data_IF_968889503118
#
_entry.id   IF_968889503118
#
_cell.length_a   1.000
_cell.length_b   1.000
_cell.length_c   1.000
_cell.angle_alpha   90.00
_cell.angle_beta   90.00
_cell.angle_gamma   90.00
#
_symmetry.space_group_name_H-M   'P 1'
#
loop_
_entity.id
_entity.type
_entity.pdbx_description
1 polymer ?
#
# COMPACT_ATOMS: atom_id res chain seq x y z
N UNK A 1 -5.33 -37.23 12.62
CA UNK A 1 -6.19 -36.25 12.99
C UNK A 1 -7.60 -36.02 12.91
N UNK A 2 -8.62 -36.26 13.90
CA UNK A 2 -10.27 -36.00 14.13
C UNK A 2 -10.38 -35.04 13.58
N UNK A 3 -11.05 -34.79 12.69
CA UNK A 3 -11.19 -33.38 11.77
C UNK A 3 -12.79 -32.97 12.37
N UNK A 4 -13.11 -31.89 12.37
CA UNK A 4 -14.47 -31.07 12.96
C UNK A 4 -15.60 -31.86 12.55
N UNK A 5 -16.50 -32.21 13.23
CA UNK A 5 -17.66 -32.77 12.56
C UNK A 5 -18.13 -31.95 12.09
N UNK A 6 -18.81 -31.30 10.97
CA UNK A 6 -20.19 -30.42 10.52
C UNK A 6 -21.46 -30.86 10.83
N UNK A 7 -21.82 -32.10 11.31
CA UNK A 7 -23.08 -32.20 11.78
C UNK A 7 -23.36 -31.31 13.29
N UNK A 8 -22.08 -31.61 13.80
CA UNK A 8 -21.93 -30.87 15.06
C UNK A 8 -22.26 -29.41 14.79
N UNK A 9 -21.64 -28.87 13.72
CA UNK A 9 -22.06 -27.24 13.93
C UNK A 9 -23.40 -26.92 13.69
N UNK A 10 -23.51 -27.85 12.51
CA UNK A 10 -25.20 -27.56 12.36
C UNK A 10 -25.90 -27.71 13.09
N UNK A 11 -25.81 -28.77 13.88
CA UNK A 11 -26.92 -29.18 15.16
C UNK A 11 -26.41 -28.49 16.73
N UNK A 12 -25.67 -28.18 16.80
CA UNK A 12 -24.96 -27.86 18.03
C UNK A 12 -25.89 -26.53 18.85
N UNK A 13 -27.11 -25.45 18.16
CA UNK A 13 -27.61 -24.88 18.31
C UNK A 13 -27.59 -23.77 19.47
N UNK A 14 -26.49 -23.23 19.28
CA UNK A 14 -25.79 -22.19 20.17
C UNK A 14 -26.15 -20.78 19.61
N UNK A 15 -26.88 -20.19 20.17
CA UNK A 15 -27.70 -18.95 20.43
C UNK A 15 -26.89 -17.79 20.91
N UNK A 16 -25.72 -17.88 21.19
CA UNK A 16 -24.68 -17.06 21.85
C UNK A 16 -22.94 -17.70 21.71
N UNK A 17 -22.35 -16.79 20.77
CA UNK A 17 -21.19 -16.99 20.31
C UNK A 17 -20.22 -16.68 21.52
N UNK A 18 -20.19 -16.42 22.63
CA UNK A 18 -19.12 -16.05 23.55
C UNK A 18 -19.24 -17.98 24.13
N UNK A 19 -20.14 -18.40 23.80
CA UNK A 19 -20.15 -19.79 24.72
C UNK A 19 -19.48 -20.98 24.29
N UNK A 20 -19.40 -20.66 22.78
CA UNK A 20 -18.93 -22.36 21.99
C UNK A 20 -17.72 -22.89 22.57
N UNK A 21 -16.25 -21.75 22.63
CA UNK A 21 -15.59 -22.34 22.77
C UNK A 21 -15.69 -22.42 24.50
N UNK A 22 -16.55 -22.48 25.62
CA UNK A 22 -16.75 -22.40 26.75
C UNK A 22 -17.20 -23.72 26.60
N UNK A 23 -18.32 -23.94 26.30
CA UNK A 23 -19.24 -25.11 26.00
C UNK A 23 -18.60 -26.20 25.38
N UNK A 24 -17.83 -26.49 24.47
CA UNK A 24 -16.84 -26.74 23.87
C UNK A 24 -15.53 -27.24 23.40
N UNK A 25 -14.89 -27.25 24.78
CA UNK A 25 -13.39 -26.87 24.52
C UNK A 25 -12.81 -27.71 23.74
N UNK A 26 -12.94 -29.13 23.47
CA UNK A 26 -12.50 -30.20 22.64
C UNK A 26 -12.44 -29.89 21.19
N UNK A 27 -13.76 -29.83 20.95
CA UNK A 27 -13.41 -29.10 19.37
C UNK A 27 -13.26 -27.93 18.79
N UNK A 28 -13.24 -27.04 19.89
CA UNK A 28 -12.64 -25.42 19.86
C UNK A 28 -11.05 -26.14 20.05
N UNK A 29 -10.26 -26.85 20.15
CA UNK A 29 -8.86 -27.11 20.17
C UNK A 29 -8.96 -27.78 19.01
N UNK A 30 -9.33 -28.62 18.65
CA UNK A 30 -9.50 -29.48 17.05
C UNK A 30 -9.12 -28.16 15.88
N UNK A 31 -10.75 -27.67 15.71
CA UNK A 31 -10.50 -26.64 14.92
C UNK A 31 -9.22 -25.33 15.73
N UNK A 32 -8.94 -24.61 16.14
CA UNK A 32 -7.47 -23.96 16.78
C UNK A 32 -6.77 -24.86 15.96
N UNK A 33 -6.26 -25.72 15.85
CA UNK A 33 -5.36 -27.01 15.39
C UNK A 33 -4.76 -26.81 14.23
N UNK A 34 -6.36 -27.46 13.34
CA UNK A 34 -6.37 -27.04 12.29
C UNK A 34 -6.21 -26.03 11.30
N UNK A 35 -6.74 -24.36 12.42
CA UNK A 35 -6.30 -23.54 11.47
C UNK A 35 -4.98 -22.96 11.70
N UNK A 36 -4.91 -23.41 12.58
CA UNK A 36 -2.73 -22.70 13.00
C UNK A 36 -2.19 -23.73 11.73
N UNK A 37 -2.90 -24.87 11.53
CA UNK A 37 -1.84 -25.61 10.10
C UNK A 37 -1.75 -25.07 8.94
N UNK A 38 -3.21 -24.02 8.65
CA UNK A 38 -2.90 -23.34 7.43
C UNK A 38 -2.82 -22.09 7.61
N UNK A 39 -2.22 -21.50 9.04
CA UNK A 39 -1.86 -19.96 8.84
C UNK A 39 -2.28 -19.36 9.76
N UNK A 40 -3.58 -19.17 9.88
CA UNK A 40 -4.51 -18.51 10.77
C UNK A 40 -3.94 -18.39 12.61
N UNK A 41 -4.17 -17.27 12.95
CA UNK A 41 -3.70 -16.73 14.27
C UNK A 41 -4.77 -16.98 15.08
N UNK A 42 -4.85 -17.58 16.63
CA UNK A 42 -5.89 -17.77 17.44
C UNK A 42 -6.57 -16.27 17.52
N UNK A 43 -6.58 -15.29 17.17
CA UNK A 43 -7.72 -14.34 17.10
C UNK A 43 -8.48 -14.67 15.68
N UNK A 44 -7.98 -14.62 14.71
CA UNK A 44 -8.32 -14.85 13.65
C UNK A 44 -9.98 -15.88 13.53
N UNK A 45 -8.78 -17.62 14.59
CA UNK A 45 -9.74 -18.45 14.60
C UNK A 45 -10.71 -18.41 15.98
N UNK A 46 -10.55 -17.62 16.59
CA UNK A 46 -11.95 -16.98 17.76
C UNK A 46 -12.48 -16.42 16.78
N UNK A 47 -12.31 -15.30 16.10
CA UNK A 47 -13.56 -14.93 15.21
C UNK A 47 -14.58 -15.88 14.43
N UNK A 48 -13.65 -16.68 13.82
CA UNK A 48 -14.32 -18.32 12.93
C UNK A 48 -15.40 -18.49 13.79
N UNK A 49 -15.29 -19.07 15.41
CA UNK A 49 -16.33 -19.36 15.82
C UNK A 49 -16.98 -18.61 16.81
N UNK A 50 -16.87 -17.22 16.69
CA UNK A 50 -18.61 -16.22 17.19
C UNK A 50 -19.34 -16.47 15.65
N UNK A 51 -18.69 -16.64 14.43
CA UNK A 51 -19.53 -16.57 13.39
C UNK A 51 -20.16 -18.00 13.18
N UNK A 52 -19.87 -18.79 14.35
CA UNK A 52 -20.21 -19.95 13.99
C UNK A 52 -21.82 -20.09 14.73
N UNK A 53 -21.91 -19.14 15.72
CA UNK A 53 -23.38 -18.70 16.26
C UNK A 53 -24.14 -18.04 14.85
N UNK A 54 -25.26 -19.03 15.14
CA UNK A 54 -26.05 -18.77 13.48
C UNK A 54 -26.77 -17.17 14.09
N UNK A 55 -26.84 -16.64 14.97
CA UNK A 55 -27.05 -14.96 15.05
C UNK A 55 -26.71 -14.20 14.77
N UNK A 56 -25.34 -14.65 15.16
CA UNK A 56 -24.19 -14.03 15.09
C UNK A 56 -23.86 -13.79 13.17
N UNK A 57 -23.68 -14.99 12.80
CA UNK A 57 -24.02 -15.32 11.19
C UNK A 57 -24.54 -14.57 10.70
N UNK A 58 -25.86 -14.71 10.80
CA UNK A 58 -27.28 -14.03 10.25
C UNK A 58 -27.07 -12.75 9.83
N UNK A 59 -26.66 -11.67 11.35
CA UNK A 59 -26.18 -10.31 11.24
C UNK A 59 -24.85 -9.88 10.64
N UNK A 60 -24.18 -10.83 10.64
CA UNK A 60 -22.86 -10.77 9.93
C UNK A 60 -22.95 -10.93 8.55
N UNK A 61 -23.95 -12.10 7.41
CA UNK A 61 -24.25 -11.87 6.07
C UNK A 61 -24.97 -10.78 6.03
N UNK A 62 -26.28 -10.52 6.87
CA UNK A 62 -26.57 -9.38 6.68
C UNK A 62 -26.50 -8.24 6.04
N UNK A 63 -24.90 -7.64 6.90
CA UNK A 63 -24.23 -6.53 7.28
C UNK A 63 -23.37 -6.61 6.13
N UNK A 64 -23.00 -7.73 5.57
CA UNK A 64 -21.76 -7.86 4.23
C UNK A 64 -23.12 -7.62 2.92
N UNK A 65 -23.91 -8.48 2.92
CA UNK A 65 -24.95 -7.94 1.94
C UNK A 65 -25.15 -6.44 1.92
N UNK A 66 -25.49 -5.83 2.61
CA UNK A 66 -25.37 -4.26 2.77
C UNK A 66 -24.32 -3.80 2.18
N UNK A 67 -23.15 -4.09 2.79
CA UNK A 67 -22.12 -3.59 2.35
C UNK A 67 -21.74 -3.94 0.75
N UNK A 68 -21.71 -5.42 0.43
CA UNK A 68 -22.07 -5.55 -1.12
C UNK A 68 -22.61 -4.80 -1.74
N UNK A 69 -24.18 -4.82 -1.67
CA UNK A 69 -24.93 -3.84 -2.58
C UNK A 69 -24.74 -2.37 -2.28
N UNK A 70 -23.90 -1.93 -1.30
CA UNK A 70 -23.23 -0.12 -1.62
C UNK A 70 -22.27 -0.40 -2.54
N UNK A 71 -21.62 -0.94 -2.71
CA UNK A 71 -20.01 -1.19 -3.62
C UNK A 71 -20.89 -1.35 -5.05
N UNK A 72 -21.69 -2.14 -5.21
CA UNK A 72 -22.39 -2.66 -6.36
C UNK A 72 -23.33 -1.26 -6.81
N UNK A 73 -24.04 -0.80 -6.16
CA UNK A 73 -25.10 0.49 -6.42
C UNK A 73 -23.32 1.65 -6.02
N UNK A 74 -22.64 1.87 -5.90
CA UNK A 74 -21.37 3.00 -6.36
C UNK A 74 -21.33 2.04 -8.42
N UNK A 75 -20.78 1.48 -7.84
CA UNK A 75 -20.23 0.71 -9.12
C UNK A 75 -21.23 0.64 -10.71
N UNK A 76 -22.39 0.81 -10.13
CA UNK A 76 -23.96 0.48 -11.45
C UNK A 76 -23.80 2.24 -11.35
N UNK A 77 -23.95 2.98 -10.58
CA UNK A 77 -24.41 4.73 -10.63
C UNK A 77 -22.76 4.97 -11.47
N UNK A 78 -21.78 4.62 -11.31
CA UNK A 78 -20.35 4.56 -12.56
C UNK A 78 -20.25 3.84 -13.29
N UNK A 79 -21.02 2.85 -13.43
CA UNK A 79 -20.94 2.11 -14.59
C UNK A 79 -19.44 1.34 -15.19
N UNK A 80 -19.17 0.18 -14.37
CA UNK A 80 -18.04 -0.28 -14.27
C UNK A 80 -17.05 -0.28 -13.83
N UNK A 81 -16.68 -0.99 -12.64
CA UNK A 81 -15.06 -0.21 -11.72
C UNK A 81 -15.12 1.11 -11.16
N UNK A 82 -16.37 1.84 -10.78
CA UNK A 82 -16.36 3.26 -10.86
C UNK A 82 -15.11 3.73 -11.37
N UNK A 83 -14.91 4.12 -12.58
CA UNK A 83 -13.77 4.55 -13.31
C UNK A 83 -14.09 6.18 -12.90
N UNK A 84 -13.48 6.59 -11.98
CA UNK A 84 -13.41 7.91 -11.15
C UNK A 84 -13.00 8.27 -12.96
N UNK A 85 -14.05 9.02 -13.28
CA UNK A 85 -13.88 10.17 -14.56
C UNK A 85 -11.98 11.00 -14.67
N UNK A 86 -11.62 11.30 -15.92
CA UNK A 86 -10.18 11.58 -15.05
C UNK A 86 -9.92 13.14 -14.60
N UNK A 87 -11.12 13.75 -14.76
CA UNK A 87 -11.12 15.02 -13.71
C UNK A 87 -11.69 15.34 -12.46
N UNK A 88 -12.04 13.79 -12.07
CA UNK A 88 -12.44 13.30 -10.59
C UNK A 88 -11.59 13.92 -9.70
N UNK A 89 -9.87 13.68 -9.93
CA UNK A 89 -8.65 13.71 -9.64
C UNK A 89 -8.61 15.33 -9.63
N UNK A 90 -9.51 16.06 -8.38
CA UNK A 90 -9.07 17.71 -8.65
C UNK A 90 -7.66 17.71 -8.66
N UNK A 91 -7.35 18.92 -8.96
CA UNK A 91 -5.94 19.60 -9.55
C UNK A 91 -4.94 19.30 -7.93
N UNK A 92 -5.25 19.31 -6.72
CA UNK A 92 -4.58 19.24 -5.61
C UNK A 92 -4.17 17.74 -5.58
N UNK A 93 -5.38 17.00 -5.96
CA UNK A 93 -4.88 15.23 -6.43
C UNK A 93 -4.06 15.01 -7.35
N UNK A 94 -3.81 15.59 -8.57
CA UNK A 94 -3.25 15.43 -9.61
C UNK A 94 -1.56 15.99 -9.24
N UNK A 95 -1.48 16.97 -8.21
CA UNK A 95 -0.40 17.22 -7.75
C UNK A 95 0.21 16.38 -6.75
N UNK A 96 -0.45 16.15 -5.87
CA UNK A 96 -0.33 14.91 -4.81
C UNK A 96 0.19 13.75 -5.56
N UNK A 97 -0.27 13.06 -6.31
CA UNK A 97 0.05 12.04 -6.72
C UNK A 97 1.52 12.19 -8.04
N UNK A 98 1.75 12.81 -8.60
CA UNK A 98 2.50 13.60 -9.22
C UNK A 98 3.64 13.48 -8.26
N UNK A 99 3.66 14.26 -7.04
CA UNK A 99 4.74 14.17 -6.10
C UNK A 99 4.86 12.98 -5.45
N UNK A 100 3.67 12.62 -5.28
CA UNK A 100 3.78 10.43 -4.65
C UNK A 100 4.50 9.61 -5.27
N UNK A 101 4.29 9.73 -7.03
CA UNK A 101 5.48 9.17 -7.68
C UNK A 101 6.73 8.98 -8.30
N UNK A 102 7.20 10.19 -7.48
CA UNK A 102 8.34 10.47 -7.98
C UNK A 102 9.66 9.95 -7.03
N UNK A 103 10.07 9.24 -7.68
CA UNK A 103 11.10 8.77 -6.60
C UNK A 103 12.64 9.90 -6.25
N UNK A 104 12.32 9.92 -4.60
CA UNK A 104 13.21 11.07 -4.22
C UNK A 104 14.83 10.77 -4.36
N UNK A 105 15.46 11.82 -4.65
CA UNK A 105 17.00 11.30 -4.49
C UNK A 105 17.38 12.68 -3.70
N UNK A 106 18.43 12.96 -3.63
CA UNK A 106 19.44 13.88 -2.49
C UNK A 106 19.39 15.24 -2.89
N UNK A 107 19.32 14.99 -4.43
CA UNK A 107 19.37 16.54 -5.23
C UNK A 107 17.77 16.53 -6.20
N UNK A 108 16.89 15.80 -5.78
CA UNK A 108 15.79 16.65 -6.14
C UNK A 108 15.30 14.61 -6.82
N UNK A 109 14.37 14.38 -7.90
CA UNK A 109 13.75 13.56 -7.96
C UNK A 109 14.28 12.45 -9.28
N UNK A 110 13.61 11.48 -9.72
CA UNK A 110 13.85 10.51 -11.05
C UNK A 110 12.37 10.59 -11.35
N UNK A 111 12.49 11.17 -13.12
CA UNK A 111 11.10 11.15 -13.80
C UNK A 111 10.87 9.86 -14.20
N UNK A 112 11.71 8.98 -14.40
CA UNK A 112 11.59 7.29 -15.03
C UNK A 112 10.12 6.85 -14.47
N UNK A 113 9.25 6.50 -15.25
CA UNK A 113 8.44 5.42 -14.82
C UNK A 113 8.86 3.83 -13.85
N UNK A 114 7.74 4.12 -12.82
CA UNK A 114 7.75 3.27 -11.83
C UNK A 114 8.02 1.74 -12.48
N UNK A 115 7.39 1.62 -13.35
CA UNK A 115 7.12 0.40 -14.46
C UNK A 115 9.22 -0.59 -14.94
N UNK A 116 9.55 0.87 -15.30
CA UNK A 116 11.40 0.76 -15.65
C UNK A 116 12.26 0.84 -14.28
N UNK A 117 12.81 -0.30 -14.25
CA UNK A 117 13.49 -0.19 -13.21
C UNK A 117 14.88 0.36 -13.83
N UNK A 118 15.88 1.01 -12.51
CA UNK A 118 17.15 1.34 -12.95
C UNK A 118 18.09 0.29 -13.11
N UNK A 119 18.81 0.27 -14.67
CA UNK A 119 19.80 -0.90 -14.63
C UNK A 119 21.11 -0.29 -14.17
N UNK A 120 21.40 1.14 -14.19
CA UNK A 120 22.42 1.75 -13.96
C UNK A 120 22.61 2.37 -12.52
N UNK A 121 23.80 2.01 -12.01
CA UNK A 121 24.45 2.72 -11.01
C UNK A 121 25.17 3.88 -11.26
N UNK A 122 24.61 5.12 -11.71
CA UNK A 122 25.34 6.17 -11.66
C UNK A 122 24.79 6.88 -11.25
N UNK A 123 25.38 8.06 -10.75
CA UNK A 123 25.38 9.39 -10.25
C UNK A 123 23.72 10.00 -10.73
N UNK A 124 22.95 10.35 -9.99
CA UNK A 124 21.82 10.34 -10.76
C UNK A 124 21.76 11.75 -11.32
N UNK A 125 22.66 12.67 -11.15
CA UNK A 125 22.81 14.18 -11.34
C UNK A 125 23.19 14.15 -12.78
N UNK A 126 23.73 13.23 -13.60
CA UNK A 126 23.93 13.30 -14.90
C UNK A 126 23.02 12.04 -15.75
N UNK A 127 22.26 11.89 -15.08
CA UNK A 127 20.73 11.34 -15.46
C UNK A 127 20.08 12.15 -16.52
N UNK A 128 19.20 11.71 -18.03
CA UNK A 128 18.55 12.21 -18.49
C UNK A 128 17.11 11.98 -17.74
N UNK A 129 16.69 11.28 -17.20
CA UNK A 129 15.79 10.99 -16.29
C UNK A 129 15.68 11.88 -14.59
N UNK A 130 16.93 12.96 -14.96
CA UNK A 130 17.13 13.30 -13.30
C UNK A 130 16.36 14.66 -13.20
N UNK A 131 15.52 15.49 -12.23
CA UNK A 131 15.22 16.35 -12.29
C UNK A 131 15.16 17.05 -11.08
N UNK A 132 15.69 18.08 -10.88
CA UNK A 132 15.75 19.14 -10.21
C UNK A 132 15.19 20.63 -10.15
N UNK A 133 15.24 20.86 -8.60
CA UNK A 133 13.98 22.50 -8.63
C UNK A 133 15.37 23.14 -7.72
N UNK A 134 14.77 24.71 -7.98
CA UNK A 134 15.78 25.80 -7.20
C UNK A 134 16.18 25.88 -5.91
N UNK A 135 15.33 24.88 -5.15
CA UNK A 135 15.58 24.85 -3.60
C UNK A 135 16.65 23.72 -3.44
N UNK A 136 16.91 23.31 -3.95
CA UNK A 136 18.16 22.04 -4.21
C UNK A 136 19.49 23.07 -4.67
N UNK A 137 19.48 24.39 -5.00
CA UNK A 137 20.23 25.26 -5.39
C UNK A 137 21.69 25.23 -4.45
N UNK A 138 21.30 25.35 -3.04
CA UNK A 138 22.49 26.04 -2.64
C UNK A 138 23.51 24.85 -2.02
N UNK A 139 22.40 23.39 -2.01
CA UNK A 139 22.82 21.75 -1.47
C UNK A 139 23.75 21.95 -2.82
N UNK A 140 23.64 21.72 -3.91
CA UNK A 140 24.34 21.80 -5.27
C UNK A 140 25.61 22.46 -5.38
N UNK A 141 25.67 23.53 -5.11
CA UNK A 141 26.69 24.44 -4.92
C UNK A 141 27.54 24.42 -3.67
N UNK A 142 27.24 23.92 -2.44
CA UNK A 142 28.03 23.69 -1.20
C UNK A 142 28.94 21.96 -1.53
N UNK A 143 27.91 21.09 -2.62
CA UNK A 143 28.65 19.97 -3.16
C UNK A 143 29.23 20.06 -4.22
N UNK A 144 29.44 20.86 -4.64
CA UNK A 144 30.01 21.23 -6.14
C UNK A 144 31.62 21.72 -5.61
N UNK A 145 31.82 22.50 -4.60
CA UNK A 145 32.71 23.55 -4.05
C UNK A 145 33.77 22.22 -2.99
N UNK A 146 33.12 21.68 -2.75
CA UNK A 146 33.75 20.25 -1.46
C UNK A 146 34.02 19.40 -3.23
N UNK A 147 33.92 19.29 -3.71
CA UNK A 147 34.19 19.09 -4.95
C UNK A 147 35.51 19.65 -5.43
N UNK A 148 35.65 20.64 -5.55
CA UNK A 148 36.39 21.56 -6.27
C UNK A 148 37.60 21.06 -5.42
N UNK A 149 37.27 21.43 -3.83
CA UNK A 149 38.38 21.27 -2.81
C UNK A 149 39.28 20.19 -2.33
N UNK A 150 38.43 18.85 -2.49
CA UNK A 150 38.99 17.58 -2.55
C UNK A 150 39.66 17.28 -4.04
N UNK A 151 39.89 18.26 -5.12
CA UNK A 151 40.13 17.80 -6.90
C UNK A 151 39.32 16.84 -7.02
N UNK A 152 37.94 16.32 -6.69
CA UNK A 152 37.19 15.54 -7.67
C UNK A 152 36.70 16.48 -9.27
N UNK A 153 37.57 16.43 -9.77
CA UNK A 153 37.18 17.32 -11.36
C UNK A 153 35.70 17.03 -11.73
N UNK A 154 35.67 15.57 -11.82
CA UNK A 154 34.71 14.61 -12.83
C UNK A 154 33.07 15.31 -11.99
N UNK A 155 32.92 15.05 -10.72
CA UNK A 155 32.29 15.22 -9.66
C UNK A 155 31.69 17.15 -10.08
N UNK A 156 32.52 17.67 -9.68
CA UNK A 156 32.60 19.29 -9.85
C UNK A 156 31.91 19.04 -10.85
N UNK A 157 32.30 19.12 -12.43
CA UNK A 157 31.80 19.40 -13.58
C UNK A 157 30.28 18.94 -13.95
N UNK A 158 29.83 17.29 -12.80
CA UNK A 158 28.40 17.04 -13.02
C UNK A 158 27.21 18.09 -11.97
N UNK A 159 28.02 18.69 -10.83
CA UNK A 159 27.42 19.83 -10.34
C UNK A 159 27.47 21.23 -11.34
N UNK A 160 28.18 21.64 -12.00
CA UNK A 160 28.70 22.59 -12.61
C UNK A 160 27.51 22.37 -13.71
N UNK A 161 26.97 21.51 -14.39
CA UNK A 161 26.04 21.30 -15.38
C UNK A 161 24.77 21.26 -15.16
N UNK A 162 24.72 20.92 -13.94
CA UNK A 162 23.58 20.75 -13.16
C UNK A 162 22.79 22.58 -12.91
N UNK A 163 23.85 23.12 -12.59
CA UNK A 163 23.69 24.46 -11.78
C UNK A 163 23.39 25.62 -13.27
N UNK A 164 24.09 24.95 -13.81
CA UNK A 164 23.93 25.93 -15.44
C UNK A 164 22.25 25.73 -15.89
N UNK A 165 22.04 24.33 -15.57
CA UNK A 165 20.78 24.02 -15.94
C UNK A 165 19.45 24.68 -15.11
N UNK A 166 19.59 24.93 -14.24
CA UNK A 166 19.06 25.51 -13.13
C UNK A 166 18.71 27.35 -13.38
N UNK A 167 20.03 27.84 -13.33
CA UNK A 167 20.26 28.99 -14.37
C UNK A 167 19.25 29.31 -15.66
N UNK A 168 19.22 28.24 -16.38
CA UNK A 168 18.59 28.20 -17.74
C UNK A 168 16.87 28.51 -17.36
N UNK A 169 16.33 27.72 -16.16
CA UNK A 169 15.47 27.38 -16.08
C UNK A 169 14.21 28.65 -16.17
N UNK A 170 13.63 29.23 -16.70
CA UNK A 170 12.72 30.52 -16.21
C UNK A 170 11.58 29.95 -14.71
N UNK A 171 11.37 30.76 -13.92
CA UNK A 171 11.07 30.80 -12.72
C UNK A 171 9.43 30.87 -12.85
#
# INVERSE_FOLDING_TARGET
MSRVDPVFVVTSGCRWGKYVTEAYPDQAAKFADQAASLGYCRQETHRMWRIADRTVAEEYFAVTEKVEALYEQAAHAHGQHAVLPADAAGQNMRVLRNETVKRLLGNGYCGRPRELDCQYETICESCTMFFTTIAHRDTIQAQRDDAAEQGHDRRRDVYDAVLTKLDDTPA
#
